data_IF_025058180934
#
_entry.id   IF_025058180934
#
_cell.length_a   1.000
_cell.length_b   1.000
_cell.length_c   1.000
_cell.angle_alpha   90.00
_cell.angle_beta   90.00
_cell.angle_gamma   90.00
#
_symmetry.space_group_name_H-M   'P 1'
#
loop_
_entity.id
_entity.type
_entity.pdbx_description
1 polymer ?
#
# COMPACT_ATOMS: atom_id res chain seq x y z
N UNK A 1 9.79 7.06 -28.20
CA UNK A 1 9.95 7.11 -26.94
C UNK A 1 8.83 6.48 -26.32
N UNK A 2 9.11 5.43 -25.61
CA UNK A 2 7.96 4.92 -24.54
C UNK A 2 8.17 5.98 -23.08
N UNK A 3 6.86 6.50 -22.83
CA UNK A 3 6.23 7.44 -21.53
C UNK A 3 6.26 6.35 -20.40
N UNK A 4 7.34 6.33 -19.70
CA UNK A 4 7.29 5.97 -18.27
C UNK A 4 6.04 6.30 -17.27
N UNK A 5 5.62 5.40 -16.86
CA UNK A 5 4.46 5.42 -15.55
C UNK A 5 5.29 6.32 -14.42
N UNK A 6 5.13 7.48 -14.27
CA UNK A 6 5.66 8.33 -12.73
C UNK A 6 4.90 7.99 -11.35
N UNK A 7 4.67 6.11 -11.52
CA UNK A 7 4.56 5.19 -10.52
C UNK A 7 5.57 4.68 -10.30
N UNK A 8 5.95 3.57 -9.38
CA UNK A 8 6.17 2.10 -9.03
C UNK A 8 5.28 1.46 -8.22
N UNK A 9 5.16 0.20 -9.23
CA UNK A 9 4.35 -0.88 -8.46
C UNK A 9 5.03 -1.67 -7.13
N UNK A 10 4.54 -1.67 -5.90
CA UNK A 10 5.06 -2.04 -4.96
C UNK A 10 3.88 -3.43 -4.43
N UNK A 11 4.64 -4.18 -4.37
CA UNK A 11 3.82 -5.99 -3.96
C UNK A 11 4.45 -6.37 -2.61
N UNK A 12 2.94 -6.29 -1.61
CA UNK A 12 3.67 -6.39 -0.16
C UNK A 12 2.51 -7.80 -0.08
N UNK A 13 2.78 -9.02 1.02
CA UNK A 13 2.44 -9.56 1.16
C UNK A 13 2.25 -9.63 3.06
N UNK A 14 1.19 -10.64 3.93
CA UNK A 14 1.46 -10.82 5.33
C UNK A 14 2.64 -11.25 5.83
N UNK A 15 2.84 -10.45 6.95
CA UNK A 15 4.65 -11.20 7.71
C UNK A 15 4.05 -12.00 8.21
N UNK A 16 4.74 -12.37 9.00
CA UNK A 16 4.37 -13.72 9.79
C UNK A 16 3.52 -13.22 11.37
N UNK A 17 2.73 -13.65 11.51
CA UNK A 17 2.15 -13.07 12.73
C UNK A 17 1.19 -14.51 13.51
N UNK A 18 0.67 -14.37 15.07
CA UNK A 18 -0.06 -15.26 15.43
C UNK A 18 -1.00 -15.57 14.43
N UNK A 19 -1.07 -16.87 14.24
CA UNK A 19 -2.48 -17.38 13.41
C UNK A 19 -2.09 -17.71 11.83
N UNK A 20 -0.51 -17.12 11.80
CA UNK A 20 0.00 -16.90 10.29
C UNK A 20 1.43 -17.03 10.35
N UNK A 21 2.45 -18.68 10.91
CA UNK A 21 3.66 -18.15 11.03
C UNK A 21 4.50 -18.35 10.24
N UNK A 22 4.05 -18.36 8.74
CA UNK A 22 4.43 -18.43 7.22
C UNK A 22 4.12 -16.92 6.72
N UNK A 23 2.92 -16.32 7.41
CA UNK A 23 2.81 -15.39 6.70
C UNK A 23 1.55 -15.62 5.47
N UNK A 24 0.99 -14.96 4.53
CA UNK A 24 0.08 -15.59 3.92
C UNK A 24 0.08 -14.65 2.68
N UNK A 25 0.48 -15.36 1.73
CA UNK A 25 1.07 -14.73 -0.05
C UNK A 25 -0.79 -14.20 -0.22
N UNK A 26 -2.15 -14.71 -0.02
CA UNK A 26 -2.83 -14.67 -0.71
C UNK A 26 -3.48 -13.44 0.69
N UNK A 27 -3.00 -12.87 1.64
CA UNK A 27 -3.26 -11.66 2.00
C UNK A 27 -2.43 -10.52 1.37
N UNK A 28 -2.83 -9.58 0.62
CA UNK A 28 -1.31 -8.86 -0.04
C UNK A 28 -2.22 -7.84 -0.39
N UNK A 29 -1.04 -6.85 -0.75
CA UNK A 29 -1.57 -5.59 -1.14
C UNK A 29 -0.71 -4.95 -2.40
N UNK A 30 -1.25 -4.34 -3.84
CA UNK A 30 0.05 -3.87 -4.22
C UNK A 30 -0.60 -1.91 -4.43
N UNK A 31 0.41 -1.88 -4.27
CA UNK A 31 0.38 -0.06 -4.15
C UNK A 31 0.96 0.17 -5.47
N UNK A 32 0.39 1.72 -5.78
CA UNK A 32 1.22 2.32 -6.81
C UNK A 32 1.31 3.66 -6.39
N UNK A 33 2.45 4.08 -6.06
CA UNK A 33 3.32 5.67 -5.50
C UNK A 33 4.63 5.48 -6.50
N UNK A 34 4.76 7.07 -6.17
CA UNK A 34 6.00 8.10 -6.59
C UNK A 34 7.01 7.56 -5.55
N UNK A 35 7.87 7.37 -5.97
CA UNK A 35 9.30 7.06 -4.94
C UNK A 35 10.37 7.62 -5.35
N UNK A 36 10.87 8.07 -4.15
CA UNK A 36 12.23 8.66 -4.42
C UNK A 36 13.59 8.15 -4.58
N UNK A 37 14.52 8.70 -5.21
CA UNK A 37 15.59 7.45 -5.50
C UNK A 37 16.14 7.31 -4.07
N UNK A 38 15.81 6.95 -3.21
CA UNK A 38 15.99 6.36 -1.64
C UNK A 38 15.03 5.47 -0.92
N UNK A 39 13.46 5.81 -2.20
CA UNK A 39 12.87 4.40 -1.84
C UNK A 39 11.77 4.90 -0.73
N UNK A 40 11.82 6.38 -0.53
CA UNK A 40 10.32 7.14 0.21
C UNK A 40 9.38 7.36 -0.68
N UNK A 41 8.22 7.16 -0.06
CA UNK A 41 7.23 8.17 -0.75
C UNK A 41 7.43 9.98 -1.38
N UNK A 42 7.61 9.67 -2.34
CA UNK A 42 7.89 11.63 -3.11
C UNK A 42 6.52 11.94 -2.42
N UNK A 43 5.60 12.63 -1.76
CA UNK A 43 5.19 13.39 -1.03
C UNK A 43 4.58 14.18 -2.39
N UNK A 44 6.06 15.28 -2.68
CA UNK A 44 5.91 16.77 -4.26
C UNK A 44 5.49 15.85 -5.11
N UNK A 45 5.85 14.71 -5.58
CA UNK A 45 5.32 13.99 -6.66
C UNK A 45 3.93 13.59 -6.36
N UNK A 46 3.66 13.10 -5.71
CA UNK A 46 1.96 12.35 -5.35
C UNK A 46 0.95 13.62 -5.75
N UNK A 47 1.68 15.22 -5.06
CA UNK A 47 0.34 15.88 -5.19
C UNK A 47 0.43 16.44 -6.84
N UNK A 48 1.44 16.03 -7.38
CA UNK A 48 1.23 16.35 -8.91
C UNK A 48 0.30 15.16 -9.69
N UNK A 49 0.08 14.00 -8.97
CA UNK A 49 -0.02 12.79 -9.90
C UNK A 49 -1.35 12.11 -8.84
N UNK A 50 -2.03 12.65 -8.00
CA UNK A 50 -2.96 11.82 -6.98
C UNK A 50 -3.95 10.85 -7.64
N UNK A 51 -4.29 10.46 -9.00
CA UNK A 51 -4.87 9.85 -9.73
C UNK A 51 -4.28 8.32 -10.45
N UNK A 52 -2.68 8.88 -10.23
CA UNK A 52 -2.08 7.87 -10.35
C UNK A 52 -1.19 6.68 -9.53
N UNK A 53 -2.28 7.35 -7.96
CA UNK A 53 -1.73 6.49 -6.70
C UNK A 53 -2.58 5.51 -6.30
N UNK A 54 -2.84 4.48 -6.39
CA UNK A 54 -3.78 3.26 -6.67
C UNK A 54 -3.09 2.38 -5.56
N UNK A 55 -4.45 1.52 -4.88
CA UNK A 55 -3.84 0.36 -3.86
C UNK A 55 -5.26 -0.77 -4.34
N UNK A 56 -4.80 -1.88 -4.40
CA UNK A 56 -5.37 -3.43 -4.57
C UNK A 56 -5.32 -3.61 -3.91
N UNK A 57 -6.24 -4.81 -2.91
CA UNK A 57 -6.01 -5.69 -1.71
C UNK A 57 -6.81 -6.90 -2.11
N UNK A 58 -6.20 -8.30 -1.52
CA UNK A 58 -6.18 -9.09 -2.23
C UNK A 58 -6.56 -10.10 -0.55
N UNK A 59 -7.55 -10.43 -0.16
CA UNK A 59 -7.86 -11.51 0.87
C UNK A 59 -8.45 -12.64 0.69
N UNK A 60 -8.02 -13.54 1.71
CA UNK A 60 -8.55 -15.45 1.49
C UNK A 60 -9.99 -15.15 1.16
N UNK A 61 -10.81 -15.24 0.41
CA UNK A 61 -12.02 -15.89 0.60
C UNK A 61 -13.26 -14.48 -0.29
N UNK A 62 -12.31 -13.11 -0.52
CA UNK A 62 -12.76 -12.12 -0.80
C UNK A 62 -12.73 -11.75 -2.36
N UNK A 63 -13.35 -10.80 -2.85
CA UNK A 63 -12.87 -10.31 -4.51
C UNK A 63 -11.91 -8.92 -3.59
N UNK A 64 -11.28 -9.07 -4.89
CA UNK A 64 -9.80 -8.25 -4.99
C UNK A 64 -10.29 -6.90 -5.04
N UNK A 65 -10.45 -6.06 -3.76
CA UNK A 65 -10.62 -4.98 -3.27
C UNK A 65 -9.99 -3.68 -4.76
N UNK A 66 -10.15 -2.36 -5.14
CA UNK A 66 -9.92 -1.62 -5.85
C UNK A 66 -9.63 -0.10 -4.94
N UNK A 67 -9.00 0.82 -4.79
CA UNK A 67 -8.87 1.99 -4.24
C UNK A 67 -7.99 3.20 -4.65
N UNK A 68 -7.76 4.52 -3.88
CA UNK A 68 -7.68 4.82 -4.25
C UNK A 68 -5.89 5.12 -2.55
N UNK A 69 -5.25 6.06 -2.84
CA UNK A 69 -4.28 6.01 -1.88
C UNK A 69 -4.07 7.52 -1.78
N UNK A 70 -4.58 7.69 -0.80
CA UNK A 70 -5.34 9.40 -0.07
C UNK A 70 -4.27 9.90 1.00
N UNK A 71 -3.58 10.91 1.14
CA UNK A 71 -3.55 11.46 1.67
C UNK A 71 -4.20 12.61 2.86
N UNK A 72 -4.40 11.87 4.25
CA UNK A 72 -5.51 12.60 5.20
C UNK A 72 -4.53 13.35 6.04
N UNK A 73 -5.87 13.65 7.18
CA UNK A 73 -5.52 14.74 7.87
C UNK A 73 -4.13 13.96 8.60
N UNK A 74 -3.11 15.56 9.81
CA UNK A 74 -1.91 14.53 9.61
C UNK A 74 -0.46 14.16 9.12
N UNK A 75 -1.11 13.91 7.81
CA UNK A 75 -0.14 13.25 6.68
C UNK A 75 -0.27 11.86 6.93
N UNK A 76 -1.27 11.59 7.30
CA UNK A 76 -1.61 9.79 7.60
C UNK A 76 -1.65 9.64 5.70
N UNK A 77 -1.58 8.31 5.76
CA UNK A 77 -1.96 7.91 4.63
C UNK A 77 -3.15 6.71 4.61
N UNK A 78 -4.15 6.67 3.40
CA UNK A 78 -5.46 5.98 3.91
C UNK A 78 -5.87 5.71 1.87
N UNK A 79 -5.97 4.27 2.73
CA UNK A 79 -6.50 3.67 1.31
C UNK A 79 -8.09 3.53 1.35
N UNK A 80 -9.07 4.51 0.79
CA UNK A 80 -10.07 4.49 0.20
C UNK A 80 -10.59 3.73 -1.28
N UNK A 81 -11.38 2.40 -0.61
CA UNK A 81 -11.71 1.93 -1.55
C UNK A 81 -12.94 1.99 -2.05
N UNK A 82 -13.22 1.71 -3.48
CA UNK A 82 -14.81 2.28 -4.39
C UNK A 82 -15.65 1.78 -4.00
N UNK A 83 -15.90 0.51 -3.01
CA UNK A 83 -17.45 0.02 -2.53
C UNK A 83 -18.12 1.09 -1.79
N UNK A 84 -18.95 1.06 -1.46
CA UNK A 84 -19.98 1.68 -1.19
C UNK A 84 -19.44 2.12 0.30
N UNK A 85 -18.47 1.22 1.30
CA UNK A 85 -18.72 1.70 2.38
C UNK A 85 -17.53 2.77 3.16
N UNK A 86 -17.69 3.69 3.36
CA UNK A 86 -17.17 4.79 3.76
C UNK A 86 -16.17 4.34 5.10
N UNK A 87 -16.99 3.78 6.13
CA UNK A 87 -16.03 3.22 7.25
C UNK A 87 -14.59 2.71 7.20
N UNK A 88 -14.57 1.87 6.04
CA UNK A 88 -13.47 1.06 6.36
C UNK A 88 -12.15 1.47 5.54
N UNK A 89 -12.14 2.38 5.34
CA UNK A 89 -10.88 3.29 4.99
C UNK A 89 -9.62 2.58 5.89
N UNK A 90 -8.23 2.26 5.24
CA UNK A 90 -7.14 1.33 6.12
C UNK A 90 -6.12 2.24 6.28
N UNK A 91 -5.58 2.46 6.93
CA UNK A 91 -4.49 3.19 7.54
C UNK A 91 -3.80 2.99 7.43
N UNK A 92 -2.18 3.23 6.52
CA UNK A 92 -0.99 2.89 6.26
C UNK A 92 -0.37 3.75 7.23
N UNK A 93 0.60 2.98 7.95
CA UNK A 93 1.28 3.62 9.12
C UNK A 93 2.84 3.84 8.78
N UNK A 94 2.89 5.23 9.39
CA UNK A 94 4.46 5.72 8.87
C UNK A 94 4.67 5.63 7.52
N UNK A 95 3.83 5.59 6.49
CA UNK A 95 4.53 4.84 5.27
C UNK A 95 5.44 6.34 4.45
N UNK A 96 5.17 7.30 5.06
CA UNK A 96 6.25 8.80 4.22
C UNK A 96 7.81 8.68 5.42
N UNK A 97 7.85 7.08 6.04
CA UNK A 97 9.17 7.05 7.01
C UNK A 97 9.55 5.90 6.39
N UNK A 98 8.58 5.17 5.69
CA UNK A 98 9.36 3.81 5.22
C UNK A 98 9.77 4.04 4.25
N UNK A 99 11.22 2.93 3.76
CA UNK A 99 11.73 2.62 2.55
C UNK A 99 11.20 1.35 2.04
N UNK A 100 10.67 1.56 0.77
CA UNK A 100 10.04 0.87 0.11
C UNK A 100 10.77 -0.19 -1.14
N UNK A 101 11.61 -0.79 -0.16
CA UNK A 101 12.72 -2.11 -0.88
C UNK A 101 12.28 -3.56 -0.39
N UNK A 102 12.82 -4.38 -1.32
CA UNK A 102 11.91 -5.96 -1.07
C UNK A 102 12.93 -6.14 0.35
N UNK A 103 12.18 -7.13 0.87
CA UNK A 103 12.83 -7.37 2.45
C UNK A 103 12.48 -6.30 3.55
N UNK A 104 11.96 -5.41 3.39
CA UNK A 104 11.37 -4.34 4.13
C UNK A 104 9.77 -4.54 4.62
N UNK A 105 9.75 -3.94 5.86
CA UNK A 105 8.22 -4.37 6.37
C UNK A 105 7.36 -2.88 6.23
N UNK A 106 6.22 -3.27 6.17
CA UNK A 106 5.19 -1.94 6.41
C UNK A 106 3.75 -2.37 7.45
N UNK A 107 3.89 -1.28 8.01
CA UNK A 107 2.24 -1.69 9.07
C UNK A 107 1.09 -0.75 8.27
N UNK A 108 0.42 -2.15 8.12
CA UNK A 108 -1.30 -1.38 7.66
C UNK A 108 -2.43 -1.79 9.03
N UNK A 109 -2.79 -0.61 8.94
CA UNK A 109 -4.37 -1.01 10.27
C UNK A 109 -5.86 -1.42 9.23
N UNK A 110 -5.98 -2.44 9.66
CA UNK A 110 -6.84 -2.71 8.28
C UNK A 110 -8.74 -2.59 8.93
N UNK A 111 -9.54 -2.91 8.20
CA UNK A 111 -11.08 -2.74 8.54
C UNK A 111 -11.49 -3.16 9.60
N UNK A 112 -10.18 -3.88 10.45
CA UNK A 112 -10.97 -5.36 11.50
C UNK A 112 -10.64 -4.34 12.94
N UNK A 113 -9.75 -2.93 12.41
CA UNK A 113 -9.24 -2.27 13.41
C UNK A 113 -7.60 -2.69 14.30
N UNK A 114 -7.34 -4.23 13.38
CA UNK A 114 -6.10 -4.26 13.79
C UNK A 114 -4.84 -4.33 13.20
N UNK A 115 -3.79 -3.63 13.12
CA UNK A 115 -2.60 -3.55 12.37
C UNK A 115 -1.65 -4.83 12.30
N UNK A 116 -1.42 -4.93 11.41
CA UNK A 116 -0.73 -6.09 10.26
C UNK A 116 0.52 -5.48 9.73
N UNK A 117 1.71 -6.33 9.70
CA UNK A 117 2.86 -6.19 9.28
C UNK A 117 2.68 -7.20 7.99
N UNK A 118 3.22 -5.93 7.14
CA UNK A 118 3.40 -6.71 5.32
C UNK A 118 5.09 -6.43 5.11
N UNK A 119 5.32 -7.74 4.33
CA UNK A 119 6.35 -6.96 3.70
C UNK A 119 6.99 -7.15 2.53
N UNK A 120 7.57 -6.54 2.15
CA UNK A 120 7.65 -5.94 0.87
C UNK A 120 8.41 -6.77 0.04
N UNK A 121 7.42 -7.78 -0.97
CA UNK A 121 8.32 -8.72 -1.91
C UNK A 121 8.66 -8.01 -3.15
N UNK A 122 8.24 -6.88 -3.82
CA UNK A 122 8.60 -6.51 -4.98
C UNK A 122 8.16 -5.41 -5.51
N UNK A 123 9.36 -3.83 -5.72
CA UNK A 123 9.16 -2.69 -5.96
C UNK A 123 9.96 -2.80 -7.47
N UNK A 124 9.07 -2.09 -8.31
CA UNK A 124 9.04 -2.44 -10.13
C UNK A 124 8.76 -0.91 -10.69
N UNK A 125 8.85 -0.33 -11.45
CA UNK A 125 8.70 0.58 -11.98
C UNK A 125 7.57 0.35 -13.07
N UNK A 126 6.43 0.60 -12.88
CA UNK A 126 5.03 0.19 -13.03
C UNK A 126 5.28 0.71 -14.95
#
# INVERSE_FOLDING_TARGET
MTTQSPVYRIELELAREPGHPEGDRDHSYRLYLPLTDDGHIDASRYREIPDWCRVLRNRPGEEQAHGRILRGPGGRWLFDYSDASTSDDEVGFRLSEERFEPGEYVSIREDDGKTHAFRIVSVRPD
#
